data_IF_633766635545
#
_entry.id   IF_633766635545
#
_cell.length_a   1.000
_cell.length_b   1.000
_cell.length_c   1.000
_cell.angle_alpha   90.00
_cell.angle_beta   90.00
_cell.angle_gamma   90.00
#
_symmetry.space_group_name_H-M   'P 1'
#
loop_
_entity.id
_entity.type
_entity.pdbx_description
1 polymer ?
#
# COMPACT_ATOMS: atom_id res chain seq x y z
N UNK A 1 7.21 -4.29 -12.12
CA UNK A 1 5.67 -4.05 -11.91
C UNK A 1 4.92 -4.95 -13.21
N UNK A 2 4.55 -6.07 -12.66
CA UNK A 2 3.51 -7.10 -13.43
C UNK A 2 1.97 -6.88 -13.47
N UNK A 3 1.20 -6.54 -14.46
CA UNK A 3 -0.16 -6.15 -15.09
C UNK A 3 -0.93 -7.19 -14.96
N UNK A 4 -1.57 -7.72 -13.63
CA UNK A 4 -2.30 -8.76 -13.70
C UNK A 4 -3.63 -8.16 -13.51
N UNK A 5 -4.46 -8.51 -14.51
CA UNK A 5 -5.91 -8.25 -14.39
C UNK A 5 -6.94 -7.97 -13.65
N UNK A 6 -7.54 -6.70 -13.78
CA UNK A 6 -8.69 -5.97 -12.41
C UNK A 6 -9.56 -6.11 -12.92
N UNK A 7 -10.11 -7.14 -12.00
CA UNK A 7 -11.44 -7.56 -11.43
C UNK A 7 -12.41 -6.10 -10.92
N UNK A 8 -13.33 -5.52 -11.74
CA UNK A 8 -13.61 -4.60 -11.69
C UNK A 8 -14.93 -5.05 -10.33
N UNK A 9 -14.94 -4.21 -9.21
CA UNK A 9 -15.89 -4.14 -8.17
C UNK A 9 -15.92 -2.70 -7.53
N UNK A 10 -17.43 -2.44 -7.39
CA UNK A 10 -17.48 -1.35 -7.61
C UNK A 10 -16.98 -0.38 -6.26
N UNK A 11 -16.76 0.81 -6.54
CA UNK A 11 -15.56 1.41 -6.24
C UNK A 11 -13.84 1.04 -5.90
N UNK A 12 -14.18 1.38 -6.98
CA UNK A 12 -11.89 0.97 -7.33
C UNK A 12 -11.15 1.62 -6.33
N UNK A 13 -10.78 1.15 -5.50
CA UNK A 13 -9.67 0.97 -5.14
C UNK A 13 -8.30 0.13 -6.17
N UNK A 14 -7.27 0.39 -6.84
CA UNK A 14 -6.92 -0.66 -7.41
C UNK A 14 -5.85 -1.25 -6.75
N UNK A 15 -6.07 -2.67 -7.05
CA UNK A 15 -4.75 -3.33 -6.17
C UNK A 15 -3.74 -3.32 -6.71
N UNK A 16 -2.35 -3.38 -5.76
CA UNK A 16 -1.42 -3.83 -6.95
C UNK A 16 -0.54 -4.97 -6.55
N UNK A 17 0.13 -5.89 -7.20
CA UNK A 17 1.62 -6.75 -6.17
C UNK A 17 2.56 -5.93 -6.52
N UNK A 18 3.46 -6.09 -5.13
CA UNK A 18 4.92 -5.74 -5.69
C UNK A 18 5.76 -7.17 -6.22
N UNK A 19 6.87 -7.76 -6.00
CA UNK A 19 7.68 -8.67 -6.51
C UNK A 19 7.89 -9.89 -5.90
N UNK A 20 7.27 -9.62 -4.46
CA UNK A 20 6.77 -10.72 -3.75
C UNK A 20 5.46 -11.39 -4.20
N UNK A 21 4.38 -10.88 -4.74
CA UNK A 21 3.60 -11.12 -4.41
C UNK A 21 2.38 -10.22 -3.42
N UNK A 22 2.81 -9.68 -2.78
CA UNK A 22 2.23 -8.94 -1.58
C UNK A 22 1.11 -7.96 -2.38
N UNK A 23 -0.02 -7.88 -2.04
CA UNK A 23 -0.99 -6.79 -2.35
C UNK A 23 -0.43 -5.30 -2.02
N UNK A 24 -1.42 -4.18 -2.67
CA UNK A 24 -1.07 -3.01 -2.24
C UNK A 24 -1.92 -1.70 -2.53
N UNK A 25 -2.17 -0.49 -2.22
CA UNK A 25 -2.97 0.33 -2.98
C UNK A 25 -2.29 1.66 -2.95
N UNK A 26 -3.00 2.02 -3.73
CA UNK A 26 -2.45 3.67 -3.70
C UNK A 26 -3.44 4.12 -3.22
N UNK A 27 -3.13 5.59 -1.88
CA UNK A 27 -4.00 6.26 -1.60
C UNK A 27 -3.89 7.98 -2.28
N UNK A 28 -4.93 8.44 -2.87
CA UNK A 28 -4.98 9.67 -3.27
C UNK A 28 -4.57 10.42 -2.13
N UNK A 29 -4.16 11.68 -3.19
CA UNK A 29 -3.91 12.87 -1.84
C UNK A 29 -5.16 13.27 -1.39
N UNK A 30 -5.27 13.99 -0.13
CA UNK A 30 -6.32 14.48 0.19
C UNK A 30 -5.93 15.53 1.64
N UNK A 31 -7.08 16.23 2.14
CA UNK A 31 -6.70 17.52 3.08
C UNK A 31 -7.50 16.79 4.53
N UNK A 32 -6.60 16.81 5.53
CA UNK A 32 -7.19 16.84 6.51
C UNK A 32 -8.27 17.67 7.29
N UNK A 33 -8.74 17.67 8.20
CA UNK A 33 -9.53 18.38 8.78
C UNK A 33 -8.81 19.76 9.79
N UNK A 34 -7.56 19.43 10.09
CA UNK A 34 -6.87 20.54 10.53
C UNK A 34 -6.08 21.50 9.02
N UNK A 35 -6.68 21.20 7.83
CA UNK A 35 -5.65 22.17 6.76
C UNK A 35 -4.70 21.10 6.02
N UNK A 36 -3.70 20.39 6.91
CA UNK A 36 -2.59 19.39 6.67
C UNK A 36 -3.05 18.95 5.07
N UNK A 37 -2.10 18.87 4.07
CA UNK A 37 -2.29 18.28 2.55
C UNK A 37 -1.49 16.94 3.01
N UNK A 38 -2.09 15.69 2.76
CA UNK A 38 -1.59 14.58 3.01
C UNK A 38 -1.59 14.19 1.21
N UNK A 39 0.15 13.92 0.95
CA UNK A 39 0.16 13.83 -0.61
C UNK A 39 -0.12 12.60 -0.95
N UNK A 40 -0.58 11.83 -2.08
CA UNK A 40 -0.85 10.38 -2.51
C UNK A 40 0.41 9.75 -1.94
N UNK A 41 -0.01 8.30 -1.37
CA UNK A 41 1.62 7.01 -1.26
C UNK A 41 1.01 6.22 -1.56
N UNK A 42 1.84 4.89 -1.47
CA UNK A 42 1.45 3.78 -1.44
C UNK A 42 1.12 2.84 0.38
N UNK A 43 0.71 1.98 0.39
CA UNK A 43 0.76 1.15 2.00
C UNK A 43 0.26 -0.64 1.30
N UNK A 44 0.31 -0.82 2.05
CA UNK A 44 0.14 -2.69 2.32
C UNK A 44 -1.50 -2.76 2.48
N UNK A 45 -2.15 -3.89 2.31
CA UNK A 45 -3.56 -4.01 2.10
C UNK A 45 -3.93 -3.87 3.77
N UNK A 46 -4.85 -3.16 4.14
CA UNK A 46 -5.85 -2.97 5.44
C UNK A 46 -6.68 -4.98 5.57
N UNK A 47 -5.55 -5.84 5.63
CA UNK A 47 -6.13 -7.19 5.96
C UNK A 47 -6.36 -7.96 7.11
N UNK A 48 -5.67 -7.22 8.04
CA UNK A 48 -5.66 -7.86 9.65
C UNK A 48 -4.21 -8.52 9.67
N UNK A 49 -3.83 -9.10 8.79
CA UNK A 49 -2.13 -10.04 8.52
C UNK A 49 -1.34 -8.66 9.14
N UNK A 50 -0.80 -9.00 10.21
CA UNK A 50 0.49 -8.07 10.45
C UNK A 50 1.67 -8.21 9.30
N UNK A 51 1.96 -9.53 9.27
CA UNK A 51 3.10 -10.09 8.59
C UNK A 51 3.42 -9.68 7.14
N UNK A 52 2.45 -9.18 6.49
CA UNK A 52 2.83 -8.70 5.19
C UNK A 52 3.16 -7.26 4.65
N UNK A 53 2.89 -6.80 6.32
CA UNK A 53 2.72 -4.88 6.41
C UNK A 53 4.61 -5.25 5.57
N UNK A 54 4.49 -3.75 5.17
CA UNK A 54 5.85 -3.18 5.11
C UNK A 54 6.45 -2.76 6.19
N UNK A 55 6.02 -2.24 7.53
CA UNK A 55 6.17 -1.73 8.35
C UNK A 55 6.77 -2.66 9.31
N UNK A 56 6.32 -4.09 9.14
CA UNK A 56 7.14 -5.40 10.11
C UNK A 56 8.45 -5.94 10.02
N UNK A 57 8.63 -6.33 11.23
CA UNK A 57 10.13 -6.53 11.10
C UNK A 57 10.90 -7.75 10.22
N UNK A 58 11.57 -6.99 9.39
CA UNK A 58 12.21 -8.35 8.51
C UNK A 58 11.74 -7.96 7.00
N UNK A 59 10.47 -6.55 6.99
CA UNK A 59 10.14 -6.87 5.48
C UNK A 59 10.60 -5.37 5.25
N UNK A 60 10.77 -5.25 3.96
CA UNK A 60 11.54 -3.64 3.12
C UNK A 60 9.94 -3.23 2.29
N UNK A 61 10.15 -2.11 2.74
CA UNK A 61 9.13 -1.14 1.67
C UNK A 61 9.46 -1.14 0.38
N UNK A 62 8.82 -1.65 -1.16
CA UNK A 62 9.56 -1.38 -2.54
C UNK A 62 9.51 0.08 -2.58
N UNK A 63 8.99 1.06 -2.33
CA UNK A 63 8.78 2.49 -2.44
C UNK A 63 9.85 3.31 -2.23
N UNK A 64 10.43 2.86 -0.63
CA UNK A 64 11.53 3.90 0.12
C UNK A 64 13.01 2.96 0.27
N UNK A 65 12.56 1.51 0.12
CA UNK A 65 13.74 0.80 0.79
C UNK A 65 14.02 0.35 1.85
N UNK A 66 13.21 1.35 2.74
CA UNK A 66 12.83 1.40 4.31
C UNK A 66 13.17 0.22 5.14
N UNK A 67 13.42 -0.73 5.96
CA UNK A 67 13.24 -1.85 6.54
C UNK A 67 12.50 -1.72 7.76
N UNK A 68 11.44 -2.74 8.13
CA UNK A 68 10.43 -2.58 8.78
C UNK A 68 11.03 -3.19 10.14
N UNK A 69 10.14 -2.50 11.08
CA UNK A 69 11.16 -2.86 12.52
C UNK A 69 9.70 -2.46 13.51
N UNK A 70 8.74 -2.63 13.39
CA UNK A 70 7.23 -2.93 14.18
C UNK A 70 7.50 -4.47 14.97
#
# INVERSE_FOLDING_TARGET
MILLESLPLSGVVSIYYDLNGTPYIYIDSYTKKDGTVVKGYYRSLPDKNKLNNWSSKGNINPFTGTKGYE
#
